data_IF_232000181964
#
_entry.id   IF_232000181964
#
_cell.length_a   1.000
_cell.length_b   1.000
_cell.length_c   1.000
_cell.angle_alpha   90.00
_cell.angle_beta   90.00
_cell.angle_gamma   90.00
#
_symmetry.space_group_name_H-M   'P 1'
#
loop_
_entity.id
_entity.type
_entity.pdbx_description
1 polymer ?
#
# COMPACT_ATOMS: atom_id res chain seq x y z
N UNK A 1 7.12 0.23 -14.22
CA UNK A 1 7.66 -0.44 -13.60
C UNK A 1 7.38 -1.72 -13.67
N UNK A 2 7.78 -2.79 -13.02
CA UNK A 2 7.63 -3.98 -13.36
C UNK A 2 6.62 -4.22 -11.79
N UNK A 3 5.06 -4.79 -12.24
CA UNK A 3 4.49 -5.37 -11.04
C UNK A 3 5.13 -5.42 -9.69
N UNK A 4 6.12 -6.56 -9.75
CA UNK A 4 6.90 -6.79 -8.24
C UNK A 4 7.44 -5.52 -7.56
N UNK A 5 7.46 -4.44 -8.15
CA UNK A 5 7.58 -3.08 -7.39
C UNK A 5 6.76 -1.96 -6.98
N UNK A 6 5.35 -2.76 -7.48
CA UNK A 6 4.08 -1.98 -7.01
C UNK A 6 4.07 -2.17 -5.42
N UNK A 7 4.17 -1.66 -4.66
CA UNK A 7 3.31 -1.59 -3.18
C UNK A 7 2.21 -0.81 -2.76
N UNK A 8 0.93 -1.81 -2.59
CA UNK A 8 -0.29 -1.28 -1.99
C UNK A 8 -0.46 -0.90 -0.52
N UNK A 9 -1.29 0.34 -0.51
CA UNK A 9 -1.28 0.49 1.24
C UNK A 9 -2.82 1.82 1.08
N UNK A 10 -3.56 1.73 1.88
CA UNK A 10 -4.36 2.68 2.31
C UNK A 10 -4.28 3.16 4.24
N UNK A 11 -5.51 3.15 4.33
CA UNK A 11 -5.43 3.56 6.44
C UNK A 11 -5.69 1.71 7.00
N UNK A 12 -5.81 1.31 6.84
CA UNK A 12 -5.90 0.09 7.18
C UNK A 12 -5.69 -1.40 6.73
N UNK A 13 -5.75 -1.45 5.03
CA UNK A 13 -4.55 -2.66 4.12
C UNK A 13 -6.39 -3.00 3.43
N UNK A 14 -7.45 -2.86 3.83
CA UNK A 14 -8.47 -3.30 3.22
C UNK A 14 -8.95 -2.94 2.01
N UNK A 15 -9.21 -1.69 1.51
CA UNK A 15 -8.94 -1.08 0.62
C UNK A 15 -7.74 -1.84 -0.66
N UNK A 16 -6.65 -1.14 -0.23
CA UNK A 16 -5.51 -2.04 -0.90
C UNK A 16 -5.87 -3.39 -1.36
N UNK A 17 -6.61 -4.39 -0.39
CA UNK A 17 -6.28 -5.61 -1.25
C UNK A 17 -7.00 -5.89 -2.21
N UNK A 18 -7.92 -4.80 -2.70
CA UNK A 18 -8.98 -4.69 -4.26
C UNK A 18 -7.98 -4.49 -4.99
N UNK A 19 -6.91 -3.71 -4.78
CA UNK A 19 -6.10 -3.41 -6.48
C UNK A 19 -4.81 -3.89 -6.27
N UNK A 20 -4.85 -5.48 -5.20
CA UNK A 20 -4.04 -6.43 -5.58
C UNK A 20 -4.54 -7.24 -6.52
N UNK A 21 -5.94 -7.51 -5.92
CA UNK A 21 -6.67 -8.38 -6.62
C UNK A 21 -7.00 -7.67 -8.16
N UNK A 22 -7.23 -6.76 -8.91
CA UNK A 22 -7.64 -6.11 -9.85
C UNK A 22 -5.99 -5.76 -10.87
N UNK A 23 -4.63 -6.16 -9.76
CA UNK A 23 -3.52 -5.98 -10.75
C UNK A 23 -3.82 -7.73 -11.16
N UNK A 24 -3.69 -8.53 -10.19
CA UNK A 24 -3.25 -10.14 -10.47
C UNK A 24 -4.87 -10.34 -12.05
N UNK A 25 -6.44 -9.88 -11.90
CA UNK A 25 -6.76 -9.35 -12.75
C UNK A 25 -6.81 -9.28 -14.09
N UNK A 26 -5.70 -7.97 -14.48
CA UNK A 26 -5.36 -7.42 -15.69
C UNK A 26 -3.98 -7.89 -16.07
N UNK A 27 -3.53 -9.37 -15.15
CA UNK A 27 -2.42 -10.26 -15.70
C UNK A 27 -1.24 -9.08 -15.35
N UNK A 28 -1.09 -8.32 -14.18
CA UNK A 28 0.24 -7.63 -13.88
C UNK A 28 0.28 -8.04 -12.62
N UNK A 29 0.84 -9.33 -12.58
CA UNK A 29 1.38 -10.46 -11.39
C UNK A 29 2.36 -10.32 -10.32
N UNK A 30 2.09 -10.13 -9.41
CA UNK A 30 3.13 -10.28 -8.08
C UNK A 30 3.47 -8.85 -7.36
N UNK A 31 2.23 -7.63 -7.90
CA UNK A 31 2.12 -6.38 -6.78
C UNK A 31 2.37 -6.86 -5.40
N UNK A 32 2.42 -6.46 -4.31
CA UNK A 32 2.43 -6.36 -2.91
C UNK A 32 1.73 -5.89 -2.27
N UNK A 33 1.32 -6.23 -1.44
CA UNK A 33 0.36 -5.47 -0.15
C UNK A 33 1.17 -4.96 0.85
N UNK A 34 1.37 -4.08 1.65
CA UNK A 34 1.72 -3.81 2.70
C UNK A 34 0.44 -3.70 3.76
N UNK A 35 -0.03 -4.67 4.71
CA UNK A 35 -1.05 -5.05 5.14
C UNK A 35 -1.23 -4.12 6.11
N UNK A 36 -0.47 -4.05 7.25
CA UNK A 36 -0.69 -2.78 8.42
C UNK A 36 -0.71 -1.59 7.86
N UNK A 37 -0.61 -1.10 7.04
CA UNK A 37 -0.63 -0.08 6.31
C UNK A 37 -0.45 1.69 7.31
N UNK A 38 -1.18 2.50 6.87
CA UNK A 38 -1.45 3.88 7.54
C UNK A 38 -1.19 3.20 9.24
N UNK A 39 -1.82 2.59 9.64
CA UNK A 39 -2.36 2.28 10.84
C UNK A 39 -1.21 1.69 11.47
N UNK A 40 -0.57 1.07 10.88
CA UNK A 40 0.55 0.32 11.17
C UNK A 40 2.21 1.26 11.01
N UNK A 41 2.22 2.27 10.35
CA UNK A 41 2.81 3.23 10.02
C UNK A 41 2.92 4.15 10.94
N UNK A 42 1.62 4.88 10.82
CA UNK A 42 1.32 6.13 11.79
C UNK A 42 2.21 6.01 13.60
N UNK A 43 1.75 4.21 14.38
CA UNK A 43 2.05 3.72 15.30
C UNK A 43 3.14 4.28 15.63
N UNK A 44 4.54 3.83 15.03
CA UNK A 44 5.97 4.61 15.58
C UNK A 44 5.97 5.84 14.91
N UNK A 45 6.32 6.32 16.13
CA UNK A 45 6.59 8.25 15.81
C UNK A 45 8.13 8.29 15.06
N UNK A 46 9.03 7.12 15.20
CA UNK A 46 9.70 7.74 14.29
C UNK A 46 9.89 7.45 13.32
N UNK A 47 9.30 6.92 12.68
CA UNK A 47 8.86 6.73 11.10
C UNK A 47 8.68 8.39 10.45
N UNK A 48 9.21 8.74 9.47
CA UNK A 48 8.89 10.20 8.65
C UNK A 48 7.43 9.94 7.91
N UNK A 49 6.94 11.13 8.36
CA UNK A 49 5.49 11.35 7.93
C UNK A 49 5.65 12.61 7.00
N UNK A 50 4.90 12.71 6.18
CA UNK A 50 4.78 13.75 4.87
C UNK A 50 3.57 14.83 5.39
N UNK A 51 3.48 15.42 5.42
CA UNK A 51 2.12 16.49 5.77
C UNK A 51 1.84 17.25 4.38
N UNK A 52 0.50 17.33 3.98
CA UNK A 52 0.18 18.82 2.98
C UNK A 52 0.99 19.77 3.22
N UNK A 53 0.31 21.07 2.48
CA UNK A 53 0.33 22.67 2.33
C UNK A 53 -0.41 23.05 4.07
N UNK A 54 0.11 23.68 4.44
CA UNK A 54 -0.73 24.66 5.71
C UNK A 54 -2.58 24.97 4.95
#
# INVERSE_FOLDING_TARGET
HSPRQVVHQCGSGVTACVNVLAMEAAGLSGSRLYAGSWSEWCADPSRPVARGPA
#
